data_IF_687804889140
#
_entry.id   IF_687804889140
#
_cell.length_a   1.000
_cell.length_b   1.000
_cell.length_c   1.000
_cell.angle_alpha   90.00
_cell.angle_beta   90.00
_cell.angle_gamma   90.00
#
_symmetry.space_group_name_H-M   'P 1'
#
loop_
_entity.id
_entity.type
_entity.pdbx_description
1 polymer ?
#
# COMPACT_ATOMS: atom_id res chain seq x y z
N UNK A 1 -16.93 8.83 -1.34
CA UNK A 1 -16.38 7.37 -0.40
C UNK A 1 -15.64 6.66 -1.57
N UNK A 2 -14.37 6.41 -1.48
CA UNK A 2 -13.28 6.15 -2.36
C UNK A 2 -12.64 4.81 -2.01
N UNK A 3 -12.26 3.81 -3.05
CA UNK A 3 -11.68 2.41 -2.73
C UNK A 3 -10.24 2.61 -3.66
N UNK A 4 -9.20 2.44 -2.81
CA UNK A 4 -8.19 2.01 -3.78
C UNK A 4 -7.74 0.98 -3.63
N UNK A 5 -7.02 -0.07 -4.42
CA UNK A 5 -6.58 -0.92 -4.59
C UNK A 5 -5.27 -1.04 -4.48
N UNK A 6 -4.37 -0.90 -4.05
CA UNK A 6 -3.02 -1.16 -4.32
C UNK A 6 -2.20 -2.92 -4.71
N UNK A 7 -1.59 -2.50 -5.58
CA UNK A 7 -0.74 -3.92 -5.84
C UNK A 7 0.72 -3.47 -5.61
N UNK A 8 1.60 -4.17 -4.67
CA UNK A 8 2.86 -3.57 -4.22
C UNK A 8 3.52 -4.58 -4.58
N UNK A 9 4.97 -4.12 -5.55
CA UNK A 9 5.75 -4.88 -5.62
C UNK A 9 7.34 -4.71 -5.13
N UNK A 10 7.41 -5.06 -4.40
CA UNK A 10 8.83 -5.32 -2.98
C UNK A 10 10.09 -6.00 -3.90
N UNK A 11 11.31 -4.83 -3.55
CA UNK A 11 12.49 -5.45 -3.91
C UNK A 11 13.57 -6.43 -3.19
N UNK A 12 13.64 -7.80 -4.22
CA UNK A 12 13.97 -8.88 -3.36
C UNK A 12 15.42 -8.60 -1.90
N UNK A 13 14.80 -9.27 -0.82
CA UNK A 13 15.66 -8.68 -0.12
C UNK A 13 15.57 -7.71 1.16
N UNK A 14 14.46 -7.12 0.14
CA UNK A 14 13.88 -5.63 1.35
C UNK A 14 12.63 -5.84 1.90
N UNK A 15 11.90 -7.12 2.04
CA UNK A 15 10.65 -7.32 2.43
C UNK A 15 10.91 -6.60 4.12
N UNK A 16 11.95 -6.40 5.00
CA UNK A 16 11.93 -6.48 6.43
C UNK A 16 11.70 -5.12 6.49
N UNK A 17 12.65 -3.92 5.44
CA UNK A 17 12.17 -2.49 5.41
C UNK A 17 10.86 -2.35 4.79
N UNK A 18 10.48 -3.29 3.99
CA UNK A 18 9.16 -2.66 3.39
C UNK A 18 7.89 -3.02 4.76
N UNK A 19 8.00 -4.28 5.36
CA UNK A 19 7.38 -4.32 6.54
C UNK A 19 7.37 -3.42 7.78
N UNK A 20 8.62 -2.38 8.09
CA UNK A 20 8.95 -1.56 8.95
C UNK A 20 8.63 -0.19 8.46
N UNK A 21 8.11 0.15 7.35
CA UNK A 21 7.40 1.12 6.78
C UNK A 21 5.66 0.81 6.66
N UNK A 22 5.63 0.02 6.51
CA UNK A 22 4.19 -0.30 6.78
C UNK A 22 3.14 -0.31 8.34
N UNK A 23 4.46 -0.95 9.04
CA UNK A 23 3.56 -1.14 10.42
C UNK A 23 3.68 0.13 11.01
N UNK A 24 4.52 1.78 9.91
CA UNK A 24 4.15 3.01 10.79
C UNK A 24 3.42 4.08 9.78
N UNK A 25 3.08 3.59 8.14
CA UNK A 25 2.26 4.40 7.95
C UNK A 25 0.58 3.75 7.56
N UNK A 26 0.19 2.65 7.88
CA UNK A 26 -0.90 1.91 7.64
C UNK A 26 -1.79 2.35 8.96
N UNK A 27 -1.25 2.63 10.43
CA UNK A 27 -2.04 3.28 11.29
C UNK A 27 -1.97 5.01 10.84
N UNK A 28 -1.56 5.32 10.27
CA UNK A 28 -1.92 6.91 9.86
C UNK A 28 -2.92 7.06 9.49
N UNK A 29 -3.71 5.71 8.39
CA UNK A 29 -4.90 6.17 7.30
C UNK A 29 -6.07 6.47 8.29
N UNK A 30 -6.00 6.04 9.56
CA UNK A 30 -7.45 5.95 10.11
C UNK A 30 -7.48 7.77 10.92
N UNK A 31 -6.17 8.48 10.82
CA UNK A 31 -6.18 9.93 11.10
C UNK A 31 -6.51 10.39 10.17
N UNK A 32 -6.67 9.52 8.80
CA UNK A 32 -7.39 10.81 7.30
C UNK A 32 -8.71 10.09 6.92
N UNK A 33 -9.30 9.66 8.27
CA UNK A 33 -10.92 9.15 7.64
C UNK A 33 -10.24 7.81 6.73
N UNK A 34 -9.17 7.23 6.82
CA UNK A 34 -8.44 5.69 5.85
C UNK A 34 -8.99 4.80 7.00
N UNK A 35 -9.67 3.68 5.97
CA UNK A 35 -9.59 2.16 7.00
C UNK A 35 -9.08 1.14 5.57
N UNK A 36 -8.52 0.36 6.38
CA UNK A 36 -7.59 -1.02 5.78
C UNK A 36 -8.66 -1.62 5.80
N UNK A 37 -9.74 -2.20 4.62
CA UNK A 37 -10.33 -2.97 4.61
C UNK A 37 -9.93 -4.46 4.05
N UNK A 38 -8.64 -4.80 3.20
CA UNK A 38 -8.14 -6.15 3.10
C UNK A 38 -6.80 -6.00 3.01
N UNK A 39 -5.74 -6.63 2.98
CA UNK A 39 -4.60 -6.59 3.18
C UNK A 39 -3.78 -8.26 3.06
N UNK A 40 -3.82 -8.63 1.89
CA UNK A 40 -2.88 -10.03 1.65
C UNK A 40 -1.60 -10.81 0.73
N UNK A 41 -0.82 -11.22 1.16
CA UNK A 41 0.30 -11.75 0.68
C UNK A 41 -0.17 -13.05 -0.41
N UNK A 42 -0.13 -12.98 -1.00
CA UNK A 42 -0.84 -14.06 -2.34
C UNK A 42 0.41 -15.03 -2.40
N UNK A 43 0.06 -16.52 -2.79
CA UNK A 43 0.96 -17.08 -3.01
C UNK A 43 0.72 -17.28 -4.44
N UNK A 44 1.90 -17.90 -4.94
CA UNK A 44 1.78 -17.84 -6.30
C UNK A 44 0.95 -18.88 -7.47
N UNK A 45 0.35 -19.80 -6.17
CA UNK A 45 -0.88 -20.49 -6.59
C UNK A 45 -2.11 -20.20 -6.73
N UNK A 46 -2.37 -19.08 -5.64
CA UNK A 46 -3.52 -18.12 -6.08
C UNK A 46 -3.62 -17.57 -7.14
N UNK A 47 -2.54 -17.52 -8.27
CA UNK A 47 -3.16 -16.98 -9.39
C UNK A 47 -3.90 -17.22 -10.22
N UNK A 48 -4.85 -17.25 -11.10
CA UNK A 48 -5.62 -18.44 -11.97
C UNK A 48 -4.91 -17.90 -13.47
N UNK A 49 -4.68 -16.81 -13.79
CA UNK A 49 -4.58 -16.13 -14.87
C UNK A 49 -4.30 -14.66 -15.24
N UNK A 50 -3.15 -14.49 -15.85
CA UNK A 50 -2.90 -12.86 -16.02
C UNK A 50 -1.09 -12.68 -16.85
N UNK A 51 -1.35 -11.28 -16.91
CA UNK A 51 0.02 -11.25 -17.61
C UNK A 51 0.94 -10.09 -16.82
N UNK A 52 0.53 -10.34 -15.56
CA UNK A 52 0.77 -9.01 -14.82
C UNK A 52 2.32 -10.34 -13.82
N UNK A 53 3.58 -10.09 -13.20
CA UNK A 53 4.13 -10.73 -11.83
C UNK A 53 2.86 -10.44 -10.86
N UNK A 54 3.04 -11.37 -10.16
CA UNK A 54 2.59 -11.34 -8.66
C UNK A 54 2.78 -10.81 -8.00
N UNK A 55 2.08 -9.42 -7.23
CA UNK A 55 2.20 -8.61 -6.31
C UNK A 55 3.00 -9.43 -5.03
N UNK A 56 3.84 -8.66 -4.31
CA UNK A 56 4.33 -9.40 -2.99
C UNK A 56 3.08 -8.89 -2.15
N UNK A 57 2.01 -8.18 -2.10
CA UNK A 57 0.78 -7.36 -1.20
C UNK A 57 0.11 -6.75 -1.88
N UNK A 58 -1.16 -6.79 -1.43
CA UNK A 58 -2.65 -6.37 -2.08
C UNK A 58 -3.06 -5.53 -0.83
N UNK A 59 -3.06 -4.18 -1.05
CA UNK A 59 -4.31 -3.88 -0.17
C UNK A 59 -5.33 -3.06 -0.84
N UNK A 60 -6.62 -3.45 -0.22
CA UNK A 60 -7.84 -2.63 -0.21
C UNK A 60 -8.21 -1.29 0.72
N UNK A 61 -7.95 -0.53 0.16
CA UNK A 61 -8.18 0.78 1.26
C UNK A 61 -9.30 1.44 1.13
N UNK A 62 -10.16 1.95 1.57
CA UNK A 62 -11.60 2.85 1.91
C UNK A 62 -10.73 4.50 2.49
N UNK A 63 -11.10 5.44 1.63
CA UNK A 63 -11.61 6.76 2.10
C UNK A 63 -12.93 7.48 2.58
N UNK A 64 -13.33 8.20 3.26
CA UNK A 64 -14.62 8.98 3.78
C UNK A 64 -15.01 9.83 2.26
N UNK A 65 -13.74 10.65 1.48
CA UNK A 65 -13.59 11.46 0.56
C UNK A 65 -12.18 11.46 -0.73
N UNK A 66 -12.00 12.37 -0.97
CA UNK A 66 -10.70 12.55 -1.95
C UNK A 66 -9.94 13.67 -0.62
N UNK A 67 -10.50 14.21 0.61
CA UNK A 67 -9.65 15.13 1.00
C UNK A 67 -9.10 14.47 2.09
N UNK A 68 -9.69 13.26 2.43
CA UNK A 68 -8.90 12.56 3.66
C UNK A 68 -7.63 11.74 3.11
N UNK A 69 -7.98 11.29 1.57
CA UNK A 69 -6.76 10.54 0.41
C UNK A 69 -5.89 11.84 0.30
N UNK A 70 -5.89 12.58 -0.06
CA UNK A 70 -4.87 13.32 -0.20
C UNK A 70 -4.20 13.64 1.02
N UNK A 71 -4.94 14.20 1.87
CA UNK A 71 -3.99 14.46 3.45
C UNK A 71 -3.10 13.58 3.81
N UNK A 72 -4.05 12.36 3.73
CA UNK A 72 -3.06 11.12 3.93
C UNK A 72 -1.60 10.92 3.02
N UNK A 73 -2.03 11.41 1.97
CA UNK A 73 -0.50 10.90 1.20
C UNK A 73 0.58 12.29 1.65
N UNK A 74 -0.31 13.16 1.81
CA UNK A 74 0.61 14.48 2.61
C UNK A 74 1.09 14.71 4.41
N UNK A 75 0.57 13.45 4.46
CA UNK A 75 1.19 13.51 6.35
C UNK A 75 2.82 13.76 6.31
N UNK A 76 2.97 14.62 7.38
CA UNK A 76 4.33 14.91 7.76
C UNK A 76 5.16 13.41 7.98
N UNK A 77 4.58 12.57 8.46
CA UNK A 77 5.02 11.54 9.45
C UNK A 77 5.32 9.96 8.42
N UNK A 78 4.12 10.63 7.46
CA UNK A 78 4.63 9.47 6.16
C UNK A 78 5.52 10.06 5.19
N UNK A 79 5.34 11.43 5.02
CA UNK A 79 6.77 12.12 4.26
C UNK A 79 8.23 11.49 4.63
N UNK A 80 8.62 11.32 6.21
CA UNK A 80 9.77 11.09 6.59
C UNK A 80 10.02 9.78 6.33
N UNK A 81 9.37 8.84 5.70
CA UNK A 81 9.58 7.20 5.45
C UNK A 81 9.65 7.09 4.34
N UNK A 82 9.54 7.97 3.51
CA UNK A 82 9.60 7.68 2.05
C UNK A 82 10.61 7.07 1.55
N UNK A 83 12.05 7.47 2.11
CA UNK A 83 13.11 6.55 2.11
C UNK A 83 13.04 5.35 2.23
N UNK A 84 12.49 4.90 3.12
CA UNK A 84 12.44 3.52 3.20
C UNK A 84 11.41 2.65 2.41
N UNK A 85 10.54 3.57 1.78
CA UNK A 85 9.47 3.14 0.56
C UNK A 85 10.48 2.87 -0.44
N UNK A 86 11.12 3.75 -1.09
CA UNK A 86 11.52 4.16 -1.88
C UNK A 86 12.72 2.75 -2.11
N UNK A 87 13.54 2.65 -1.38
CA UNK A 87 14.60 1.73 -0.93
C UNK A 87 13.86 -0.10 -1.45
N UNK A 88 12.62 0.17 -0.48
CA UNK A 88 12.25 -1.69 -0.33
C UNK A 88 11.32 -1.41 -1.43
N UNK A 89 10.09 -0.74 -1.88
CA UNK A 89 9.23 -1.04 -3.43
C UNK A 89 9.97 -0.38 -4.44
N UNK A 90 9.83 -1.75 -5.91
CA UNK A 90 9.71 -1.87 -6.60
C UNK A 90 9.12 -1.06 -7.35
N UNK A 91 7.55 -1.25 -7.14
CA UNK A 91 6.38 -0.60 -7.95
C UNK A 91 5.20 -0.36 -7.12
N UNK A 92 4.17 0.28 -7.34
CA UNK A 92 3.01 0.06 -7.30
C UNK A 92 2.20 0.26 -8.01
N UNK A 93 1.23 -0.79 -8.49
CA UNK A 93 -0.22 -0.15 -8.98
C UNK A 93 -1.40 0.10 -8.28
N UNK A 94 -1.91 1.12 -8.92
CA UNK A 94 -3.14 1.76 -7.84
C UNK A 94 -4.06 2.01 -8.87
N UNK A 95 -5.34 1.07 -8.34
CA UNK A 95 -6.46 1.02 -9.25
C UNK A 95 -7.51 2.06 -8.01
N UNK A 96 -8.44 3.29 -8.74
CA UNK A 96 -9.18 4.06 -7.73
C UNK A 96 -10.62 3.53 -8.57
N UNK A 97 -11.64 3.66 -7.51
CA UNK A 97 -13.07 3.21 -7.88
C UNK A 97 -13.82 4.05 -6.66
#
# INVERSE_FOLDING_TARGET
MIHITQFVYVREGKEDIFHAFEAQVLPLLQRHGGKLLMRIRPDPTDFIAGELDPPYEIHLVRFEDEAGLQAYGNDEERQKLLSMKDESVRSVIMVKG
#
